data_IF_948982184264
#
_entry.id   IF_948982184264
#
_cell.length_a   1.000
_cell.length_b   1.000
_cell.length_c   1.000
_cell.angle_alpha   90.00
_cell.angle_beta   90.00
_cell.angle_gamma   90.00
#
_symmetry.space_group_name_H-M   'P 1'
#
loop_
_entity.id
_entity.type
_entity.pdbx_description
1 polymer ?
#
# COMPACT_ATOMS: atom_id res chain seq x y z
N UNK A 1 2.52 -12.33 19.68
CA UNK A 1 3.12 -10.87 19.02
C UNK A 1 1.56 -10.51 18.78
N UNK A 2 1.59 -9.28 19.54
CA UNK A 2 0.39 -8.36 19.05
C UNK A 2 -0.01 -8.54 17.40
N UNK A 3 -0.69 -8.34 16.79
CA UNK A 3 -1.19 -8.49 15.48
C UNK A 3 -1.46 -6.56 15.54
N UNK A 4 -0.60 -5.94 14.37
CA UNK A 4 -1.37 -4.42 14.30
C UNK A 4 -3.39 -4.24 14.19
N UNK A 5 -4.02 -3.26 14.91
CA UNK A 5 -5.23 -3.58 14.31
C UNK A 5 -5.20 -2.90 12.79
N UNK A 6 -6.52 -3.51 12.20
CA UNK A 6 -6.65 -2.92 11.04
C UNK A 6 -6.49 -1.76 10.47
N UNK A 7 -6.32 -0.33 11.47
CA UNK A 7 -6.45 1.00 10.89
C UNK A 7 -5.11 1.12 11.15
N UNK A 8 -4.15 0.92 11.90
CA UNK A 8 -2.45 0.84 11.99
C UNK A 8 -2.23 0.52 10.52
N UNK A 9 -2.85 -0.79 10.19
CA UNK A 9 -2.27 -1.92 8.89
C UNK A 9 -2.40 -0.90 7.59
N UNK A 10 -3.58 0.05 7.61
CA UNK A 10 -4.19 0.78 6.83
C UNK A 10 -3.26 1.66 6.64
N UNK A 11 -3.07 2.37 7.82
CA UNK A 11 -2.64 3.78 8.05
C UNK A 11 -0.58 3.80 7.43
N UNK A 12 -0.65 2.65 7.68
CA UNK A 12 1.08 1.83 7.00
C UNK A 12 1.13 2.07 5.60
N UNK A 13 -0.04 1.12 5.37
CA UNK A 13 -0.24 1.07 3.58
C UNK A 13 0.14 2.32 2.91
N UNK A 14 -1.04 3.51 3.50
CA UNK A 14 -1.25 5.06 2.98
C UNK A 14 0.25 5.60 2.89
N UNK A 15 1.04 5.23 3.97
CA UNK A 15 2.45 6.01 4.10
C UNK A 15 3.44 5.49 2.67
N UNK A 16 3.00 3.76 3.01
CA UNK A 16 3.83 3.96 1.80
C UNK A 16 3.33 3.95 0.65
N UNK A 17 2.29 4.37 -0.13
CA UNK A 17 1.30 4.54 -0.75
C UNK A 17 2.16 6.06 -1.39
N UNK A 18 2.01 6.79 -0.40
CA UNK A 18 2.50 8.16 -1.15
C UNK A 18 3.91 8.11 -0.94
N UNK A 19 4.89 7.10 -0.66
CA UNK A 19 6.56 7.35 -1.03
C UNK A 19 6.31 6.63 -2.53
N UNK A 20 5.59 5.89 -2.65
CA UNK A 20 5.57 5.20 -4.37
C UNK A 20 5.35 5.90 -5.42
N UNK A 21 4.18 6.74 -4.69
CA UNK A 21 3.26 7.21 -6.10
C UNK A 21 3.32 8.64 -5.38
N UNK A 22 4.30 10.61 -5.06
CA UNK A 22 3.82 11.12 -4.63
C UNK A 22 3.10 12.11 -5.77
N UNK A 23 2.54 11.79 -6.94
CA UNK A 23 1.81 12.28 -7.52
C UNK A 23 0.07 12.11 -7.20
N UNK A 24 0.24 11.00 -7.24
CA UNK A 24 -1.57 10.37 -6.27
C UNK A 24 -1.56 11.19 -4.99
N UNK A 25 0.00 11.31 -4.38
CA UNK A 25 -0.99 11.65 -2.76
C UNK A 25 -0.95 13.46 -2.88
N UNK A 26 -0.27 14.29 -3.92
CA UNK A 26 -0.98 15.40 -4.78
C UNK A 26 -2.28 15.01 -4.70
N UNK A 27 -2.59 14.22 -5.54
CA UNK A 27 -3.99 14.54 -6.19
C UNK A 27 -5.11 14.13 -5.23
N UNK A 28 -5.04 13.61 -3.89
CA UNK A 28 -5.18 13.17 -3.17
C UNK A 28 -5.56 14.55 -1.96
N UNK A 29 -4.75 15.42 -2.36
CA UNK A 29 -4.34 16.69 -1.44
C UNK A 29 -3.92 16.65 -0.25
N UNK A 30 -2.85 15.46 -0.51
CA UNK A 30 -1.40 15.65 0.90
C UNK A 30 -0.34 16.27 0.04
N UNK A 31 0.16 16.97 0.78
CA UNK A 31 0.65 18.56 0.10
C UNK A 31 2.01 18.01 0.66
N UNK A 32 2.73 17.01 1.78
CA UNK A 32 3.51 16.67 2.20
C UNK A 32 4.40 15.96 1.18
N UNK A 33 3.75 15.39 -0.51
CA UNK A 33 5.35 14.88 -1.22
C UNK A 33 5.43 15.72 -2.36
N UNK A 34 4.76 16.94 -2.33
CA UNK A 34 4.75 17.92 -3.93
C UNK A 34 5.99 18.15 -3.88
N UNK A 35 6.93 18.03 -3.66
CA UNK A 35 7.95 18.37 -4.25
C UNK A 35 9.24 16.95 -5.12
N UNK A 36 8.26 15.77 -4.99
CA UNK A 36 9.13 14.62 -5.07
C UNK A 36 8.29 13.98 -6.66
N UNK A 37 8.82 13.00 -6.95
CA UNK A 37 8.64 12.06 -8.19
C UNK A 37 8.77 10.58 -7.80
N UNK A 38 7.74 9.42 -8.18
CA UNK A 38 7.57 8.26 -7.77
C UNK A 38 8.94 7.74 -8.71
N UNK A 39 10.07 6.64 -7.69
CA UNK A 39 11.14 6.25 -8.32
C UNK A 39 10.90 4.60 -8.77
N UNK A 40 10.36 4.69 -9.79
CA UNK A 40 9.99 3.33 -10.80
C UNK A 40 11.37 2.32 -11.03
N UNK A 41 12.91 2.97 -11.25
CA UNK A 41 13.63 1.81 -11.23
C UNK A 41 13.70 0.61 -10.28
N UNK A 42 14.39 -0.72 -10.54
CA UNK A 42 14.22 -1.65 -9.36
C UNK A 42 14.40 -1.75 -8.47
N UNK A 43 15.58 -1.43 -8.36
CA UNK A 43 16.53 -1.00 -6.76
C UNK A 43 15.46 -0.09 -5.91
N UNK A 44 14.69 0.83 -6.72
CA UNK A 44 13.87 1.62 -5.93
C UNK A 44 12.89 0.83 -5.51
N UNK A 45 12.02 0.36 -6.24
CA UNK A 45 10.78 -0.23 -5.99
C UNK A 45 10.97 -1.73 -5.38
N UNK A 46 12.25 -2.85 -5.47
CA UNK A 46 11.95 -4.06 -4.48
C UNK A 46 11.87 -3.48 -2.73
N UNK A 47 12.14 -2.87 -2.38
CA UNK A 47 12.05 -2.65 -1.37
C UNK A 47 10.18 -1.93 -0.86
N UNK A 48 9.37 -1.42 -1.33
CA UNK A 48 8.19 -1.02 -1.51
C UNK A 48 7.28 -2.67 -1.84
N UNK A 49 7.76 -3.18 -3.02
CA UNK A 49 7.22 -4.57 -3.13
C UNK A 49 7.10 -5.58 -1.68
N UNK A 50 8.14 -5.29 -1.33
CA UNK A 50 8.27 -6.33 -0.41
C UNK A 50 7.91 -5.49 0.78
N UNK A 51 7.18 -4.77 1.10
CA UNK A 51 6.63 -3.83 2.00
C UNK A 51 5.03 -3.98 1.78
N UNK A 52 4.70 -4.27 0.65
CA UNK A 52 3.29 -4.44 0.32
C UNK A 52 2.86 -5.63 0.13
N UNK A 53 4.14 -6.85 0.03
CA UNK A 53 3.35 -8.01 0.33
C UNK A 53 3.43 -8.29 1.88
N UNK A 54 4.20 -7.65 2.99
CA UNK A 54 4.18 -7.63 3.88
C UNK A 54 2.93 -7.37 4.54
N UNK A 55 2.24 -6.04 4.43
CA UNK A 55 1.51 -5.31 4.73
C UNK A 55 -0.16 -6.28 4.14
N UNK A 56 0.42 -6.50 2.99
CA UNK A 56 -1.39 -8.00 2.48
C UNK A 56 -1.40 -8.56 3.57
N UNK A 57 -0.37 -9.74 3.34
CA UNK A 57 -0.10 -10.45 5.20
C UNK A 57 -0.63 -10.31 6.01
N UNK A 58 -0.19 -9.07 6.82
CA UNK A 58 -0.96 -8.92 8.10
C UNK A 58 -2.52 -8.02 7.74
N UNK A 59 -2.58 -7.72 6.40
CA UNK A 59 -3.84 -7.22 6.34
C UNK A 59 -5.02 -8.48 6.11
N UNK A 60 -4.77 -9.85 5.41
CA UNK A 60 -5.23 -11.11 5.59
C UNK A 60 -5.31 -11.66 6.89
N UNK A 61 -4.51 -10.85 8.35
CA UNK A 61 -4.42 -11.81 9.61
C UNK A 61 -5.47 -11.10 10.61
N UNK A 62 -5.67 -9.54 9.76
CA UNK A 62 -6.59 -8.65 10.59
C UNK A 62 -7.61 -8.83 10.47
N UNK A 63 -8.30 -8.40 12.05
CA UNK A 63 -9.95 -8.61 12.57
C UNK A 63 -10.32 -7.42 11.59
N UNK A 64 -11.66 -7.59 11.15
CA UNK A 64 -12.62 -6.38 11.07
C UNK A 64 -13.86 -6.54 11.48
N UNK A 65 -14.51 -6.02 12.23
CA UNK A 65 -15.44 -6.28 13.45
C UNK A 65 -16.62 -5.53 13.46
N UNK A 66 -16.30 -4.73 12.44
CA UNK A 66 -17.54 -3.88 11.31
C UNK A 66 -17.22 -3.80 10.32
N UNK A 67 -18.66 -4.36 9.57
CA UNK A 67 -19.05 -4.26 8.09
C UNK A 67 -17.70 -2.93 7.15
N UNK A 68 -18.18 -1.96 7.89
CA UNK A 68 -17.37 -0.71 6.91
C UNK A 68 -16.00 -0.97 7.11
N UNK A 69 -15.24 -1.69 8.23
CA UNK A 69 -13.73 -2.23 8.05
C UNK A 69 -13.57 -3.41 7.40
N UNK A 70 -14.33 -4.10 7.32
CA UNK A 70 -14.55 -5.28 6.66
C UNK A 70 -14.05 -5.11 4.71
N UNK A 71 -15.67 -3.96 4.34
CA UNK A 71 -15.59 -3.37 2.81
C UNK A 71 -13.64 -3.01 3.01
N UNK A 72 -13.58 -1.89 3.83
CA UNK A 72 -12.44 -0.96 3.29
C UNK A 72 -11.12 -2.44 3.06
N UNK A 73 -11.16 -2.94 4.36
CA UNK A 73 -9.99 -4.16 4.44
C UNK A 73 -9.63 -4.79 2.53
N UNK A 74 -11.09 -5.13 2.10
CA UNK A 74 -11.08 -6.08 0.95
C UNK A 74 -10.90 -5.22 0.12
N UNK A 75 -11.09 -3.75 -0.58
CA UNK A 75 -11.26 -2.94 -1.20
C UNK A 75 -9.01 -2.48 -1.03
N UNK A 76 -8.49 -2.79 0.44
CA UNK A 76 -6.99 -2.34 -0.16
C UNK A 76 -6.49 -3.54 -0.28
N UNK A 77 -6.86 -4.73 0.27
CA UNK A 77 -6.07 -6.51 -0.48
C UNK A 77 -6.22 -6.10 -1.67
N UNK A 78 -7.24 -5.98 -2.66
CA UNK A 78 -7.49 -6.14 -3.77
C UNK A 78 -6.34 -4.70 -4.51
N UNK A 79 -6.57 -3.60 -4.07
CA UNK A 79 -5.34 -2.91 -4.54
C UNK A 79 -4.27 -2.93 -4.40
N UNK A 80 -3.56 -3.29 -3.22
CA UNK A 80 -2.28 -3.97 -2.95
C UNK A 80 -2.28 -5.29 -4.08
N UNK A 81 -2.77 -5.99 -4.12
CA UNK A 81 -2.88 -7.43 -5.34
C UNK A 81 -2.70 -6.45 -6.47
N UNK A 82 -3.64 -6.12 -7.55
CA UNK A 82 -3.15 -5.29 -8.33
C UNK A 82 -1.75 -4.58 -8.71
N UNK A 83 -1.68 -3.70 -7.60
CA UNK A 83 -0.07 -3.01 -7.44
C UNK A 83 0.78 -4.05 -7.68
N UNK A 84 1.04 -5.00 -7.03
CA UNK A 84 1.99 -6.08 -6.92
C UNK A 84 1.80 -7.03 -8.53
N UNK A 85 0.99 -7.34 -8.94
CA UNK A 85 0.50 -7.78 -10.02
C UNK A 85 1.19 -7.37 -11.24
N UNK A 86 0.73 -5.93 -11.62
CA UNK A 86 1.44 -4.99 -11.99
C UNK A 86 3.13 -4.80 -12.43
N UNK A 87 3.45 -4.61 -11.31
CA UNK A 87 4.98 -4.45 -11.19
C UNK A 87 5.86 -5.43 -11.02
N UNK A 88 5.20 -6.75 -10.59
CA UNK A 88 5.93 -8.44 -10.63
C UNK A 88 5.60 -8.94 -12.01
N UNK A 89 4.44 -8.77 -12.62
CA UNK A 89 4.32 -9.58 -13.83
C UNK A 89 4.16 -9.07 -15.63
N UNK A 90 3.22 -7.94 -14.71
CA UNK A 90 2.82 -6.64 -16.38
C UNK A 90 3.76 -5.99 -17.29
N UNK A 91 4.72 -5.30 -16.02
CA UNK A 91 6.00 -4.25 -16.15
C UNK A 91 6.58 -4.29 -15.10
N UNK A 92 7.29 -5.82 -15.21
CA UNK A 92 8.86 -5.71 -14.52
C UNK A 92 9.69 -4.78 -14.82
N UNK A 93 10.59 -4.31 -13.73
CA UNK A 93 11.53 -2.98 -14.15
C UNK A 93 12.64 -3.91 -14.50
#
# INVERSE_FOLDING_TARGET
>A
MAVASFREIERSYFDLRWHVDPVGATQAGVKTYDDRYGRFSPGALAPHLAALKSIAAALEESAADQLDDEIDRTALLNEIRVTLRRFERERPQ
#
